data_IF_653164458817
#
_entry.id   IF_653164458817
#
_cell.length_a   1.000
_cell.length_b   1.000
_cell.length_c   1.000
_cell.angle_alpha   90.00
_cell.angle_beta   90.00
_cell.angle_gamma   90.00
#
_symmetry.space_group_name_H-M   'P 1'
#
loop_
_entity.id
_entity.type
_entity.pdbx_description
1 polymer ?
#
# COMPACT_ATOMS: atom_id res chain seq x y z
N UNK A 1 1.08 -50.65 -2.26
CA UNK A 1 1.49 -49.17 -4.09
C UNK A 1 1.60 -48.41 -3.35
N UNK A 2 2.55 -47.47 -3.34
CA UNK A 2 3.45 -46.05 -3.06
C UNK A 2 2.89 -45.51 -4.40
N UNK A 3 1.75 -43.99 -4.05
CA UNK A 3 1.69 -43.04 -4.99
C UNK A 3 2.45 -41.83 -4.52
N UNK A 4 3.80 -41.52 -4.38
CA UNK A 4 4.79 -40.12 -4.47
C UNK A 4 4.25 -38.95 -5.34
N UNK A 5 4.18 -38.00 -4.87
CA UNK A 5 4.00 -37.11 -6.20
C UNK A 5 3.67 -35.73 -4.71
N UNK A 6 4.64 -34.79 -3.93
CA UNK A 6 5.07 -33.91 -4.28
C UNK A 6 4.80 -32.72 -5.32
N UNK A 7 3.64 -32.05 -4.80
CA UNK A 7 4.26 -30.87 -4.82
C UNK A 7 3.23 -30.09 -3.37
N UNK A 8 4.03 -29.18 -2.63
CA UNK A 8 3.26 -28.27 -1.71
C UNK A 8 1.98 -27.65 -2.48
N UNK A 9 0.95 -27.53 -2.24
CA UNK A 9 -0.39 -27.30 -2.75
C UNK A 9 0.38 -25.61 -1.89
N UNK A 10 1.16 -25.10 -2.63
CA UNK A 10 1.77 -23.29 -2.49
C UNK A 10 0.15 -22.77 -2.96
N UNK A 11 -0.07 -22.43 -1.60
CA UNK A 11 -1.42 -21.72 -1.61
C UNK A 11 -0.36 -20.39 -2.41
N UNK A 12 -0.84 -20.20 -4.09
CA UNK A 12 -0.43 -19.23 -4.42
C UNK A 12 -1.05 -17.83 -3.97
N UNK A 13 -0.33 -17.10 -2.93
CA UNK A 13 -0.45 -15.59 -2.05
C UNK A 13 -0.53 -14.66 -3.95
N UNK A 14 -1.30 -14.88 -4.03
CA UNK A 14 -1.90 -14.10 -5.57
C UNK A 14 -1.39 -12.60 -4.57
N UNK A 15 -0.27 -12.00 -4.57
CA UNK A 15 -0.17 -10.50 -4.28
C UNK A 15 -1.22 -9.74 -5.69
N UNK A 16 -2.07 -9.36 -4.59
CA UNK A 16 -2.82 -8.48 -5.73
C UNK A 16 -2.51 -7.09 -5.72
N UNK A 17 -1.99 -6.45 -6.74
CA UNK A 17 -1.83 -5.37 -7.05
C UNK A 17 -2.52 -4.57 -6.66
N UNK A 18 -2.10 -3.80 -5.46
CA UNK A 18 -2.94 -2.80 -4.95
C UNK A 18 -3.81 -1.90 -6.21
N UNK A 19 -5.12 -1.82 -6.18
CA UNK A 19 -5.14 -0.74 -7.75
C UNK A 19 -5.37 0.50 -6.52
N UNK A 20 -4.88 1.06 -7.12
CA UNK A 20 -5.41 2.80 -6.80
C UNK A 20 -5.34 3.51 -7.97
N UNK A 21 -7.12 3.11 -8.53
CA UNK A 21 -7.30 3.62 -9.70
C UNK A 21 -8.61 4.23 -9.84
N UNK A 22 -9.42 4.61 -8.35
CA UNK A 22 -10.66 5.06 -8.12
C UNK A 22 -10.46 6.00 -7.06
N UNK A 23 -10.39 6.00 -5.54
CA UNK A 23 -10.25 6.57 -4.54
C UNK A 23 -8.59 6.46 -3.92
N UNK A 24 -8.49 7.83 -4.28
CA UNK A 24 -7.43 8.70 -3.84
C UNK A 24 -7.43 9.48 -2.35
N UNK A 25 -6.45 9.73 -1.38
CA UNK A 25 -6.68 10.35 -0.47
C UNK A 25 -5.90 11.51 -0.79
N UNK A 26 -6.84 12.87 -0.14
CA UNK A 26 -6.16 13.63 -0.31
C UNK A 26 -5.35 14.53 0.58
N UNK A 27 -4.21 14.86 0.76
CA UNK A 27 -3.78 15.49 1.90
C UNK A 27 -4.18 16.87 2.29
N UNK A 28 -4.36 16.73 4.03
CA UNK A 28 -4.98 17.82 4.61
C UNK A 28 -3.65 18.68 4.90
N UNK A 29 -3.89 20.01 5.37
CA UNK A 29 -2.97 21.10 5.85
C UNK A 29 -2.45 20.48 7.14
N UNK A 30 -1.48 20.20 7.18
CA UNK A 30 -0.49 20.29 8.68
C UNK A 30 -0.18 18.68 8.91
N UNK A 31 -0.52 17.96 7.76
CA UNK A 31 -0.44 16.52 7.96
C UNK A 31 0.78 16.23 6.91
N UNK A 32 2.38 14.87 7.62
CA UNK A 32 3.14 14.35 7.41
C UNK A 32 2.73 12.87 6.58
N UNK A 33 4.07 12.23 6.14
CA UNK A 33 3.06 10.63 6.05
C UNK A 33 3.45 9.85 7.18
N UNK A 34 3.90 10.26 8.26
CA UNK A 34 3.88 9.29 9.36
C UNK A 34 2.66 9.64 10.44
N UNK A 35 1.99 10.77 10.66
CA UNK A 35 0.74 10.78 10.55
C UNK A 35 -0.52 9.90 9.75
N UNK A 36 -0.28 10.01 8.10
CA UNK A 36 -1.43 9.31 7.41
C UNK A 36 -1.04 7.86 7.29
N UNK A 37 0.06 7.32 7.49
CA UNK A 37 0.69 6.01 7.10
C UNK A 37 -0.07 5.49 8.74
N UNK A 38 0.06 6.11 9.81
CA UNK A 38 -0.04 5.56 10.93
C UNK A 38 -1.68 5.30 10.76
N UNK A 39 -2.44 6.62 10.65
CA UNK A 39 -4.04 6.72 10.83
C UNK A 39 -4.40 5.67 10.01
N UNK A 40 -3.98 4.89 9.05
CA UNK A 40 -4.13 4.33 8.43
C UNK A 40 -3.40 2.60 8.42
N UNK A 41 -3.20 2.14 9.04
CA UNK A 41 -2.36 1.55 9.67
C UNK A 41 -1.33 0.35 8.72
N UNK A 42 -0.45 1.13 8.43
CA UNK A 42 0.68 0.95 7.19
C UNK A 42 1.92 1.42 7.76
N UNK A 43 2.81 1.09 7.07
CA UNK A 43 4.41 1.60 7.17
C UNK A 43 4.61 3.21 6.62
N UNK A 44 5.26 3.93 6.86
CA UNK A 44 5.77 4.86 5.72
C UNK A 44 6.66 4.46 4.35
N UNK A 45 7.22 3.19 4.93
CA UNK A 45 7.73 2.83 3.45
C UNK A 45 6.71 2.05 2.50
N UNK A 46 5.56 1.29 3.55
CA UNK A 46 4.76 1.08 2.60
C UNK A 46 4.02 2.42 1.71
N UNK A 47 3.67 3.23 2.41
CA UNK A 47 3.21 4.02 1.89
C UNK A 47 4.05 5.00 0.46
N UNK A 48 4.78 5.28 0.82
CA UNK A 48 5.78 5.23 -0.28
C UNK A 48 6.08 4.29 -1.54
N UNK A 49 6.11 3.25 -1.31
CA UNK A 49 6.14 2.21 -2.38
C UNK A 49 4.85 2.40 -3.04
N UNK A 50 3.76 2.86 -2.85
CA UNK A 50 2.60 3.13 -3.37
C UNK A 50 2.60 3.83 -4.00
N UNK A 51 3.45 5.38 -3.79
CA UNK A 51 3.73 5.96 -4.28
C UNK A 51 4.93 6.41 -4.70
N UNK A 52 5.32 6.38 -5.68
CA UNK A 52 6.87 6.26 -6.09
C UNK A 52 7.30 7.90 -7.17
N UNK A 53 5.71 8.71 -7.02
CA UNK A 53 5.73 9.87 -7.50
C UNK A 53 5.55 10.85 -6.56
N UNK A 54 5.82 10.90 -5.28
CA UNK A 54 5.68 11.70 -3.60
C UNK A 54 7.05 11.55 -2.92
N UNK A 55 7.32 12.15 -2.54
CA UNK A 55 8.28 12.12 -1.14
C UNK A 55 8.08 12.57 0.01
N UNK A 56 7.85 12.04 0.90
CA UNK A 56 7.53 12.36 2.23
C UNK A 56 8.36 13.64 3.06
N UNK A 57 9.38 14.18 2.55
CA UNK A 57 10.13 15.43 3.25
C UNK A 57 9.36 16.74 1.88
N UNK A 58 8.51 16.56 0.87
CA UNK A 58 7.91 17.34 -0.02
C UNK A 58 6.43 16.71 -0.34
N UNK A 59 5.88 15.97 0.32
CA UNK A 59 4.83 16.53 0.78
C UNK A 59 3.71 17.78 0.99
N UNK A 60 3.10 17.82 0.47
CA UNK A 60 1.89 18.98 0.44
C UNK A 60 0.50 18.98 0.65
N UNK A 61 -0.55 19.98 1.35
CA UNK A 61 -1.66 19.74 1.27
C UNK A 61 -2.26 19.58 -0.08
N UNK A 62 -3.03 18.64 -0.65
CA UNK A 62 -3.64 18.38 -1.64
C UNK A 62 -3.25 17.41 -2.63
N UNK A 63 -1.83 16.95 -2.20
CA UNK A 63 -1.65 15.67 -2.92
C UNK A 63 -2.24 14.07 -2.60
N UNK A 64 -2.23 14.31 -3.81
CA UNK A 64 -3.29 12.86 -4.05
C UNK A 64 -2.32 11.82 -3.33
N UNK A 65 -2.70 10.79 -2.72
CA UNK A 65 -1.66 9.47 -2.38
C UNK A 65 -3.30 8.08 -2.08
N UNK A 66 -2.33 6.73 -2.99
CA UNK A 66 -2.72 5.60 -2.87
C UNK A 66 -2.16 4.98 -1.29
N UNK A 67 -3.25 4.89 -0.63
CA UNK A 67 -2.87 4.38 0.32
C UNK A 67 -3.04 2.64 0.59
N UNK A 68 -4.14 2.04 -0.51
CA UNK A 68 -3.86 1.14 -0.95
C UNK A 68 -4.53 0.13 0.14
N UNK A 69 -5.37 -0.50 -0.62
CA UNK A 69 -6.57 -1.73 -0.48
C UNK A 69 -8.02 -0.77 0.05
N UNK A 70 -9.32 -1.52 -0.41
CA UNK A 70 -10.37 -0.19 -0.08
C UNK A 70 -10.81 -0.35 1.12
N UNK A 71 -10.48 1.13 1.75
CA UNK A 71 -10.17 1.44 3.20
C UNK A 71 -11.51 1.13 3.57
#
# INVERSE_FOLDING_TARGET
MLALLVCLLITSSAATKTKCSTDLYVVEDGEDCYKIATAHNMSVEELESLNPYVSCAKLQPGNKLCLGKNY
#
